data_IF_523816441187
#
_entry.id   IF_523816441187
#
_cell.length_a   1.000
_cell.length_b   1.000
_cell.length_c   1.000
_cell.angle_alpha   90.00
_cell.angle_beta   90.00
_cell.angle_gamma   90.00
#
_symmetry.space_group_name_H-M   'P 1'
#
loop_
_entity.id
_entity.type
_entity.pdbx_description
1 polymer ?
#
# COMPACT_ATOMS: atom_id res chain seq x y z
N UNK A 1 19.55 37.14 -5.25
CA UNK A 1 19.47 35.78 -5.06
C UNK A 1 18.58 35.43 -3.84
N UNK A 2 18.06 34.54 -4.30
CA UNK A 2 16.67 33.59 -3.95
C UNK A 2 17.43 32.09 -3.00
N UNK A 3 17.47 32.44 -1.72
CA UNK A 3 18.01 31.15 -1.02
C UNK A 3 16.96 30.44 -1.26
N UNK A 4 17.88 29.12 -2.09
CA UNK A 4 16.30 27.92 -1.99
C UNK A 4 16.53 27.61 -0.96
N UNK A 5 14.81 27.57 -0.56
CA UNK A 5 14.50 27.56 0.61
C UNK A 5 14.37 25.58 0.73
N UNK A 6 15.01 24.95 1.29
CA UNK A 6 15.38 23.56 1.70
C UNK A 6 14.24 22.78 1.93
N UNK A 7 13.63 21.67 1.52
CA UNK A 7 13.42 20.65 2.08
C UNK A 7 13.15 20.35 3.51
N UNK A 8 13.01 20.34 4.71
CA UNK A 8 13.34 19.76 6.38
C UNK A 8 13.14 18.19 5.87
N UNK A 9 13.25 17.63 6.16
CA UNK A 9 13.44 15.82 6.61
C UNK A 9 12.97 15.42 7.87
N UNK A 10 12.11 15.02 7.64
CA UNK A 10 11.70 13.80 8.98
C UNK A 10 11.68 12.04 8.75
N UNK A 11 12.03 11.40 9.89
CA UNK A 11 11.41 10.09 9.33
C UNK A 11 10.61 9.99 10.51
N UNK A 12 9.08 9.08 10.03
CA UNK A 12 8.54 8.81 10.82
C UNK A 12 8.33 7.13 10.63
N UNK A 13 7.61 6.83 11.42
CA UNK A 13 7.23 5.30 11.12
C UNK A 13 5.85 5.05 10.45
N UNK A 14 5.43 4.52 9.92
CA UNK A 14 4.22 3.98 9.12
C UNK A 14 4.10 2.64 9.18
N UNK A 15 3.26 1.62 10.55
CA UNK A 15 3.70 -0.10 10.87
C UNK A 15 4.85 -0.32 11.41
N UNK A 16 5.51 -1.44 10.30
CA UNK A 16 7.10 -1.73 10.28
C UNK A 16 7.85 -0.75 9.39
N UNK A 17 7.19 0.28 8.25
CA UNK A 17 8.15 0.86 7.59
C UNK A 17 8.52 2.41 7.89
N UNK A 18 9.55 2.31 8.09
CA UNK A 18 10.24 3.83 7.95
C UNK A 18 10.12 4.91 7.08
N UNK A 19 9.57 6.14 6.84
CA UNK A 19 8.81 6.56 5.65
C UNK A 19 9.81 8.03 6.16
N UNK A 20 10.09 8.79 5.13
CA UNK A 20 10.45 10.30 5.06
C UNK A 20 9.50 11.26 4.37
N UNK A 21 9.19 12.17 5.90
CA UNK A 21 8.01 13.69 4.89
C UNK A 21 8.89 14.37 4.92
N UNK A 22 8.65 15.48 4.02
CA UNK A 22 9.54 16.45 4.03
C UNK A 22 8.64 17.40 4.00
N UNK A 23 9.23 18.50 4.73
CA UNK A 23 8.26 19.89 5.16
C UNK A 23 8.54 20.89 4.35
N UNK A 24 7.83 21.38 3.15
CA UNK A 24 8.35 22.74 2.69
C UNK A 24 8.28 23.84 3.87
N UNK A 25 9.03 24.46 3.14
CA UNK A 25 8.96 26.73 4.12
C UNK A 25 7.64 27.07 4.15
N UNK A 26 7.04 26.51 3.40
CA UNK A 26 5.47 27.14 3.36
C UNK A 26 4.27 26.16 4.55
N UNK A 27 5.29 24.94 4.73
CA UNK A 27 4.68 24.19 5.78
C UNK A 27 3.59 22.72 5.41
N UNK A 28 3.93 23.11 3.87
CA UNK A 28 3.27 21.85 3.05
C UNK A 28 4.26 20.90 3.18
N UNK A 29 3.47 19.19 3.52
CA UNK A 29 3.88 18.03 3.11
C UNK A 29 4.47 17.09 2.03
N UNK A 30 5.50 16.70 1.96
CA UNK A 30 5.95 16.24 0.71
C UNK A 30 6.54 14.80 0.53
N UNK A 31 6.22 13.64 0.13
CA UNK A 31 6.97 12.44 0.48
C UNK A 31 7.39 11.97 -1.27
N UNK A 32 8.37 11.27 -1.51
CA UNK A 32 9.53 11.04 -2.20
C UNK A 32 8.53 9.94 -3.14
N UNK A 33 8.56 10.22 -4.49
CA UNK A 33 8.26 9.44 -5.63
C UNK A 33 8.50 8.19 -5.34
N UNK A 34 9.65 7.87 -5.29
CA UNK A 34 10.36 6.41 -4.42
C UNK A 34 9.05 5.59 -3.67
N UNK A 35 9.37 6.71 -2.17
CA UNK A 35 8.74 5.75 -0.78
C UNK A 35 7.72 5.47 -1.15
N UNK A 36 6.71 6.23 -2.18
CA UNK A 36 5.23 6.37 -2.19
C UNK A 36 4.90 5.13 -3.33
N UNK A 37 5.67 4.77 -3.96
CA UNK A 37 5.91 3.34 -4.52
C UNK A 37 5.87 2.05 -3.29
N UNK A 38 7.43 2.33 -3.13
CA UNK A 38 8.26 1.02 -1.83
C UNK A 38 7.30 0.82 -0.86
N UNK A 39 6.44 1.83 -0.50
CA UNK A 39 5.67 1.72 1.06
C UNK A 39 4.55 0.28 0.43
N UNK A 40 4.28 0.41 -0.29
CA UNK A 40 3.28 -0.55 -0.96
C UNK A 40 3.57 -2.16 -1.92
N UNK A 41 5.01 -1.87 -1.62
CA UNK A 41 5.71 -3.20 -2.50
C UNK A 41 5.59 -2.50 -3.86
N UNK A 42 5.88 -2.03 -4.09
CA UNK A 42 6.10 -1.47 -5.81
C UNK A 42 7.62 -0.82 -6.17
N UNK A 43 7.86 -0.75 -7.67
CA UNK A 43 8.93 -0.33 -8.04
C UNK A 43 8.07 1.35 -8.11
N UNK A 44 9.07 2.07 -8.63
CA UNK A 44 9.12 3.70 -8.52
C UNK A 44 8.69 3.60 -9.68
N UNK A 45 8.55 3.04 -11.07
CA UNK A 45 7.82 2.88 -12.13
C UNK A 45 6.78 2.83 -12.67
N UNK A 46 6.27 2.56 -11.24
CA UNK A 46 4.50 2.36 -10.94
C UNK A 46 4.08 3.42 -10.66
N UNK A 47 4.77 4.30 -9.66
CA UNK A 47 4.37 5.88 -9.55
C UNK A 47 4.39 6.70 -10.99
N UNK A 48 5.40 7.00 -11.44
CA UNK A 48 5.60 7.46 -12.45
C UNK A 48 4.71 6.99 -13.45
N UNK A 49 4.35 5.52 -13.95
CA UNK A 49 3.12 5.17 -14.98
C UNK A 49 1.55 5.42 -14.70
N UNK A 50 1.53 5.82 -12.77
CA UNK A 50 -0.02 6.07 -12.41
C UNK A 50 0.27 7.84 -12.90
N UNK A 51 1.37 8.77 -13.14
CA UNK A 51 1.20 10.13 -13.28
C UNK A 51 1.30 10.80 -14.47
N UNK A 52 1.69 9.69 -15.23
CA UNK A 52 1.03 9.87 -16.86
C UNK A 52 -0.13 9.04 -17.29
N UNK A 53 -0.77 8.70 -16.86
CA UNK A 53 -2.53 8.25 -16.94
C UNK A 53 -3.19 8.62 -16.98
N UNK A 54 -4.50 8.71 -17.83
CA UNK A 54 -4.96 9.80 -18.29
C UNK A 54 -6.13 9.53 -17.03
N UNK A 55 -6.71 8.88 -16.30
CA UNK A 55 -7.07 8.83 -15.02
C UNK A 55 -6.60 9.64 -13.68
N UNK A 56 -5.12 9.36 -13.54
CA UNK A 56 -4.56 10.37 -12.73
C UNK A 56 -4.27 12.10 -12.99
N UNK A 57 -4.02 12.24 -14.25
CA UNK A 57 -4.47 13.95 -15.13
C UNK A 57 -5.86 13.91 -14.91
N UNK A 58 -6.84 12.96 -14.29
CA UNK A 58 -8.43 13.61 -14.42
C UNK A 58 -8.40 14.01 -12.48
N UNK A 59 -7.71 13.54 -11.59
CA UNK A 59 -7.89 14.03 -10.44
C UNK A 59 -6.60 14.45 -9.85
N UNK A 60 -5.86 15.06 -10.64
CA UNK A 60 -4.45 15.75 -10.60
C UNK A 60 -4.33 17.35 -11.07
N UNK A 61 -5.32 17.14 -12.40
CA UNK A 61 -5.08 18.35 -13.48
C UNK A 61 -4.00 17.82 -14.75
N UNK A 62 -4.61 18.04 -15.96
CA UNK A 62 -4.07 17.53 -16.76
C UNK A 62 -2.19 17.99 -17.05
N UNK A 63 -2.45 19.26 -16.26
CA UNK A 63 -0.86 19.80 -16.38
C UNK A 63 0.18 19.39 -15.50
N UNK A 64 -0.57 18.47 -14.11
CA UNK A 64 0.50 17.93 -12.96
C UNK A 64 1.50 17.80 -13.46
N UNK A 65 2.81 18.36 -13.01
CA UNK A 65 3.84 17.21 -13.00
C UNK A 65 4.40 17.07 -11.64
N UNK A 66 5.22 15.95 -10.94
CA UNK A 66 5.67 16.18 -9.33
C UNK A 66 6.80 17.15 -9.72
N UNK A 67 6.93 18.01 -8.45
CA UNK A 67 8.26 18.82 -8.14
C UNK A 67 9.26 18.20 -7.79
N UNK A 68 10.60 18.50 -8.54
CA UNK A 68 12.04 18.39 -8.03
C UNK A 68 12.17 19.28 -6.95
N UNK A 69 12.33 18.53 -5.94
CA UNK A 69 13.00 19.38 -4.69
C UNK A 69 14.59 19.23 -4.06
N UNK A 70 14.81 19.81 -3.32
CA UNK A 70 16.40 19.72 -2.74
C UNK A 70 16.06 19.85 -1.30
N UNK A 71 15.93 18.88 -0.33
CA UNK A 71 15.88 18.48 1.23
C UNK A 71 17.45 18.79 1.39
N UNK A 72 17.55 18.98 2.33
CA UNK A 72 18.73 18.70 3.49
C UNK A 72 19.43 17.57 3.29
N UNK A 73 20.86 17.36 3.62
CA UNK A 73 21.50 15.98 3.48
C UNK A 73 21.24 15.32 5.08
N UNK A 74 21.20 13.99 4.80
CA UNK A 74 21.33 13.01 5.89
C UNK A 74 22.70 13.71 6.95
N UNK A 75 22.34 14.10 8.41
CA UNK A 75 23.99 14.28 9.04
C UNK A 75 24.89 13.52 8.41
N UNK A 76 26.39 13.61 8.47
CA UNK A 76 27.37 13.03 8.31
C UNK A 76 27.54 12.99 6.46
N UNK A 77 26.38 13.02 5.58
CA UNK A 77 26.86 12.93 4.16
C UNK A 77 26.86 14.14 2.96
N UNK A 78 27.65 14.16 2.61
CA UNK A 78 28.23 15.84 2.07
C UNK A 78 27.34 15.64 0.56
N UNK A 79 26.25 16.63 0.09
CA UNK A 79 26.01 16.59 -0.70
C UNK A 79 24.08 16.91 -0.33
N UNK A 80 23.13 17.87 -1.43
CA UNK A 80 21.54 17.68 -1.13
C UNK A 80 21.33 16.86 -1.87
N UNK A 81 20.28 15.99 -1.87
CA UNK A 81 19.65 14.88 -2.92
C UNK A 81 18.54 16.12 -3.40
N UNK A 82 18.65 16.00 -4.61
CA UNK A 82 16.88 15.90 -5.75
C UNK A 82 16.23 14.80 -5.68
N UNK A 83 15.36 15.05 -5.52
CA UNK A 83 13.90 13.88 -5.59
C UNK A 83 12.85 14.73 -6.15
N UNK A 84 11.89 13.73 -7.14
CA UNK A 84 10.71 13.96 -7.18
C UNK A 84 9.44 13.96 -6.06
N UNK A 85 9.80 14.84 -5.45
CA UNK A 85 8.24 14.97 -4.77
C UNK A 85 6.91 15.09 -4.54
N UNK A 86 5.87 14.35 -4.47
CA UNK A 86 4.33 14.38 -4.50
C UNK A 86 3.76 14.90 -3.48
N UNK A 87 3.07 15.51 -3.29
CA UNK A 87 1.76 16.26 -2.34
C UNK A 87 1.16 14.69 -1.72
N UNK A 88 0.70 15.20 -0.54
CA UNK A 88 0.05 13.62 -0.01
C UNK A 88 -1.51 13.79 -0.85
N UNK A 89 -2.00 14.61 -1.36
CA UNK A 89 -2.90 14.14 -1.86
C UNK A 89 -2.55 13.45 -3.23
N UNK A 90 -1.76 13.58 -3.85
CA UNK A 90 -0.98 12.29 -4.99
C UNK A 90 -0.91 11.06 -4.10
N UNK A 91 0.49 10.98 -3.51
CA UNK A 91 0.10 10.06 -2.72
C UNK A 91 -0.77 9.05 -2.14
N UNK A 92 -1.78 9.97 -1.16
CA UNK A 92 -3.36 9.06 -1.15
C UNK A 92 -4.05 8.68 -2.35
N UNK A 93 -3.82 9.60 -3.46
CA UNK A 93 -4.73 9.18 -4.87
C UNK A 93 -3.75 8.01 -5.32
N UNK A 94 -2.81 7.68 -5.88
CA UNK A 94 -1.55 6.80 -6.21
C UNK A 94 -2.06 5.53 -5.35
N UNK A 95 -1.62 5.26 -4.44
CA UNK A 95 -2.19 4.29 -2.71
C UNK A 95 -3.77 3.60 -3.57
N UNK A 96 -4.72 4.43 -3.13
CA UNK A 96 -6.42 4.40 -3.70
C UNK A 96 -6.31 3.22 -5.27
N UNK A 97 -5.80 4.15 -5.97
CA UNK A 97 -5.86 3.33 -7.77
C UNK A 97 -5.28 1.82 -7.20
N UNK A 98 -3.93 1.57 -6.95
CA UNK A 98 -3.04 0.54 -6.58
C UNK A 98 -4.48 -0.52 -5.50
N UNK A 99 -5.07 0.19 -4.74
CA UNK A 99 -6.39 -0.64 -3.86
C UNK A 99 -7.15 -1.15 -4.83
N UNK A 100 -7.67 -0.23 -5.72
CA UNK A 100 -8.39 -0.97 -7.12
C UNK A 100 -7.85 -1.58 -8.00
N UNK A 101 -6.52 -1.89 -8.54
CA UNK A 101 -5.55 -2.86 -8.78
C UNK A 101 -5.52 -4.19 -7.93
N UNK A 102 -6.15 -4.40 -6.63
CA UNK A 102 -6.00 -5.54 -5.51
C UNK A 102 -4.60 -5.38 -5.03
N UNK A 103 -4.03 -4.46 -5.15
CA UNK A 103 -2.99 -4.61 -4.49
C UNK A 103 -3.20 -4.42 -3.09
N UNK A 104 -3.38 -5.48 -2.12
CA UNK A 104 -3.30 -5.96 -0.39
C UNK A 104 -2.69 -4.56 0.60
N UNK A 105 -1.54 -4.48 0.21
CA UNK A 105 -0.35 -3.87 0.81
C UNK A 105 -0.52 -2.27 0.89
N UNK A 106 -1.47 -2.11 -0.52
CA UNK A 106 -2.29 -0.62 -0.43
C UNK A 106 -3.36 -0.81 0.52
N UNK A 107 -3.80 -1.73 0.21
CA UNK A 107 -5.50 -1.71 0.68
C UNK A 107 -5.25 -1.71 2.52
N UNK A 108 -4.42 -2.70 2.73
CA UNK A 108 -4.24 -2.69 4.53
C UNK A 108 -3.41 -1.49 5.34
N UNK A 109 -2.35 -0.70 4.37
CA UNK A 109 -1.75 0.59 4.69
C UNK A 109 -3.22 1.62 5.09
N UNK A 110 -3.87 1.92 3.98
CA UNK A 110 -5.35 3.12 3.31
C UNK A 110 -5.53 2.42 4.89
N UNK A 111 -6.14 1.69 4.82
CA UNK A 111 -7.30 1.46 5.89
C UNK A 111 -6.78 1.45 7.25
N UNK A 112 -5.26 0.86 7.75
CA UNK A 112 -4.93 1.29 8.76
C UNK A 112 -4.49 2.94 9.17
N UNK A 113 -4.35 3.71 8.02
CA UNK A 113 -4.06 5.19 8.00
C UNK A 113 -5.22 5.83 8.30
N UNK A 114 -6.45 5.51 7.79
CA UNK A 114 -7.99 5.95 8.08
C UNK A 114 -8.26 5.39 8.96
N UNK A 115 -7.99 4.65 9.65
CA UNK A 115 -8.04 4.39 11.42
C UNK A 115 -7.57 5.19 11.98
N UNK A 116 -6.34 5.23 12.05
CA UNK A 116 -5.98 5.89 13.16
C UNK A 116 -6.21 7.36 12.79
N UNK A 117 -6.33 7.66 11.95
CA UNK A 117 -7.29 9.10 11.64
C UNK A 117 -7.90 9.58 12.34
N UNK A 118 -8.95 8.90 12.35
CA UNK A 118 -10.55 8.68 13.06
C UNK A 118 -9.87 8.39 14.61
N UNK A 119 -9.02 7.56 15.01
CA UNK A 119 -8.86 7.24 16.39
C UNK A 119 -8.44 8.95 16.63
N UNK A 120 -7.41 9.19 16.18
CA UNK A 120 -7.08 10.32 17.06
C UNK A 120 -8.10 11.40 16.91
N UNK A 121 -8.98 11.81 15.78
CA UNK A 121 -10.30 12.52 16.08
C UNK A 121 -10.60 12.23 17.44
N UNK A 122 -11.37 11.06 17.61
CA UNK A 122 -12.02 10.21 18.43
C UNK A 122 -11.46 10.66 20.27
N UNK A 123 -9.89 10.47 20.39
CA UNK A 123 -9.40 10.51 21.28
C UNK A 123 -9.39 12.25 21.66
N UNK A 124 -9.15 12.66 20.74
CA UNK A 124 -8.92 14.37 21.41
C UNK A 124 -10.47 14.73 21.45
N UNK A 125 -12.18 14.43 21.02
CA UNK A 125 -13.37 14.62 21.49
C UNK A 125 -13.39 13.74 22.86
N UNK A 126 -12.56 12.47 23.26
CA UNK A 126 -13.17 12.04 24.32
C UNK A 126 -12.04 12.24 25.14
N UNK A 127 -11.20 13.25 25.42
CA UNK A 127 -9.84 13.49 26.17
C UNK A 127 -8.89 12.04 26.37
N UNK A 128 -8.67 11.50 25.66
CA UNK A 128 -8.07 10.22 25.38
C UNK A 128 -6.48 10.41 25.01
N UNK A 129 -5.68 10.35 26.34
CA UNK A 129 -4.30 11.14 25.91
C UNK A 129 -3.37 9.44 25.70
N UNK A 130 -3.12 9.67 24.16
CA UNK A 130 -2.17 8.17 23.66
C UNK A 130 -0.97 9.33 23.43
N UNK A 131 0.56 8.85 23.11
CA UNK A 131 1.59 9.16 22.73
C UNK A 131 1.43 8.70 21.44
N UNK A 132 2.45 9.68 20.75
CA UNK A 132 3.02 8.83 19.10
C UNK A 132 3.44 7.60 19.13
N UNK A 133 4.20 6.86 20.57
CA UNK A 133 4.58 5.46 20.61
C UNK A 133 3.58 4.20 20.36
N UNK A 134 2.62 5.24 21.23
CA UNK A 134 0.86 4.19 21.30
C UNK A 134 0.47 3.84 19.89
N UNK A 135 0.24 5.44 19.22
CA UNK A 135 -0.78 5.01 17.83
C UNK A 135 0.77 4.54 16.69
N UNK A 136 1.85 4.42 16.91
CA UNK A 136 2.29 3.74 16.27
C UNK A 136 2.49 2.49 16.44
N UNK A 137 2.91 2.25 17.51
CA UNK A 137 2.26 0.49 18.05
C UNK A 137 0.71 0.20 17.36
N UNK A 138 -0.09 0.48 17.48
CA UNK A 138 -1.70 0.57 17.44
C UNK A 138 -1.65 0.43 15.14
N UNK A 139 -1.08 1.58 14.88
CA UNK A 139 -0.87 1.32 13.55
C UNK A 139 -0.16 -0.14 12.61
N UNK A 140 0.73 -0.34 13.48
CA UNK A 140 1.59 -1.42 13.23
C UNK A 140 0.80 -2.75 13.45
N UNK A 141 0.19 -2.91 14.44
CA UNK A 141 -0.42 -4.40 14.85
C UNK A 141 -1.92 -4.31 13.80
N UNK A 142 -2.90 -3.27 13.59
CA UNK A 142 -3.58 -3.07 13.04
C UNK A 142 -3.43 -3.34 11.38
N UNK A 143 -2.36 -2.82 11.01
CA UNK A 143 -1.98 -3.01 9.09
C UNK A 143 -1.57 -4.27 9.75
N UNK A 144 -0.49 -5.33 10.01
CA UNK A 144 -0.37 -6.34 10.32
C UNK A 144 -1.32 -7.36 10.56
N UNK A 145 -2.70 -6.88 11.16
CA UNK A 145 -3.69 -7.83 11.21
C UNK A 145 -4.65 -7.90 9.53
N UNK A 146 -4.41 -7.01 9.29
CA UNK A 146 -5.50 -6.67 7.70
C UNK A 146 -4.78 -7.29 7.13
N UNK A 147 -3.27 -6.98 6.74
CA UNK A 147 -2.30 -8.10 5.80
C UNK A 147 -2.72 -9.35 5.76
N UNK A 148 -2.56 -10.28 7.08
CA UNK A 148 -2.97 -11.75 6.91
C UNK A 148 -4.42 -12.08 6.47
N UNK A 149 -5.89 -10.80 7.55
CA UNK A 149 -6.72 -11.36 6.91
C UNK A 149 -6.79 -11.27 5.12
N UNK A 150 -6.78 -10.35 4.75
CA UNK A 150 -6.30 -10.22 3.47
C UNK A 150 -5.82 -11.37 2.43
N UNK A 151 -4.83 -11.94 2.89
CA UNK A 151 -4.18 -13.26 2.89
C UNK A 151 -5.17 -14.35 2.60
N UNK A 152 -5.47 -14.41 3.75
CA UNK A 152 -6.48 -15.40 4.35
C UNK A 152 -7.81 -15.33 3.23
N UNK A 153 -8.32 -14.15 3.57
CA UNK A 153 -9.47 -14.22 2.62
C UNK A 153 -9.01 -14.37 1.08
N UNK A 154 -7.67 -14.00 0.54
CA UNK A 154 -7.59 -14.70 -0.80
C UNK A 154 -7.62 -16.16 -1.05
N UNK A 155 -6.41 -16.03 -0.03
CA UNK A 155 -6.59 -17.73 -0.34
C UNK A 155 -8.00 -18.92 -0.51
N UNK A 156 -8.61 -18.33 0.79
CA UNK A 156 -10.05 -18.99 0.90
C UNK A 156 -11.28 -18.75 -0.58
N UNK A 157 -10.71 -17.57 -0.83
CA UNK A 157 -11.48 -17.13 -1.80
C UNK A 157 -11.05 -18.20 -3.40
N UNK A 158 -9.82 -18.66 -3.51
CA UNK A 158 -9.01 -19.23 -4.25
C UNK A 158 -9.37 -20.60 -4.46
N UNK A 159 -9.27 -21.53 -3.23
CA UNK A 159 -9.44 -22.44 -2.81
C UNK A 159 -10.47 -23.36 -3.36
N UNK A 160 -11.62 -23.06 -3.82
CA UNK A 160 -12.73 -23.74 -4.50
C UNK A 160 -12.49 -23.79 -5.82
N UNK A 161 -11.68 -22.61 -7.01
CA UNK A 161 -11.05 -22.90 -8.18
C UNK A 161 -10.17 -24.38 -8.31
N UNK A 162 -8.96 -23.91 -7.11
CA UNK A 162 -7.83 -24.76 -7.02
C UNK A 162 -8.61 -26.27 -7.01
N UNK A 163 -9.29 -26.31 -5.95
CA UNK A 163 -10.12 -28.05 -6.10
C UNK A 163 -10.85 -28.25 -6.66
N UNK A 164 -11.54 -27.66 -8.13
CA UNK A 164 -12.22 -27.74 -9.19
C UNK A 164 -11.53 -27.68 -10.38
N UNK A 165 -9.93 -27.57 -10.23
CA UNK A 165 -9.37 -27.44 -11.38
C UNK A 165 -8.12 -29.06 -11.02
N UNK A 166 -8.25 -29.57 -9.78
CA UNK A 166 -7.94 -30.40 -9.37
C UNK A 166 -8.28 -31.77 -8.99
N UNK A 167 -9.81 -31.37 -8.85
CA UNK A 167 -10.59 -32.52 -9.01
C UNK A 167 -11.33 -33.33 -10.51
N UNK A 168 -11.12 -31.91 -11.73
CA UNK A 168 -10.98 -32.52 -13.43
C UNK A 168 -9.96 -33.27 -13.47
N UNK A 169 -8.48 -32.57 -13.29
CA UNK A 169 -7.34 -33.64 -12.76
C UNK A 169 -7.31 -34.68 -12.79
N UNK A 170 -7.74 -34.99 -11.57
CA UNK A 170 -8.12 -36.37 -10.99
C UNK A 170 -9.06 -37.32 -11.83
N UNK A 171 -9.80 -36.43 -11.95
CA UNK A 171 -11.11 -37.82 -12.60
C UNK A 171 -10.42 -38.01 -14.22
N UNK A 172 -9.79 -36.99 -15.26
CA UNK A 172 -8.95 -37.47 -16.06
C UNK A 172 -8.05 -38.35 -16.23
N UNK A 173 -7.44 -38.47 -14.89
CA UNK A 173 -6.40 -39.33 -14.59
C UNK A 173 -7.13 -41.19 -14.12
N UNK A 174 -8.41 -40.97 -13.71
CA UNK A 174 -8.99 -42.22 -13.07
C UNK A 174 -9.48 -42.83 -14.88
N UNK A 175 -10.41 -41.80 -15.49
CA UNK A 175 -10.30 -42.10 -16.77
C UNK A 175 -9.26 -42.86 -17.89
N UNK A 176 -7.97 -42.14 -17.54
CA UNK A 176 -7.06 -42.78 -18.62
C UNK A 176 -6.51 -44.02 -18.24
N UNK A 177 -6.82 -44.09 -16.57
CA UNK A 177 -6.14 -45.18 -15.64
C UNK A 177 -7.72 -46.65 -16.20
N UNK A 178 -8.81 -46.06 -16.78
CA UNK A 178 -9.74 -47.08 -16.91
C UNK A 178 -10.95 -47.23 -16.39
N UNK A 179 -10.41 -46.14 -14.76
CA UNK A 179 -11.48 -46.68 -13.73
C UNK A 179 -12.74 -45.38 -14.19
N UNK A 180 -13.95 -45.57 -13.79
CA UNK A 180 -15.29 -44.98 -14.03
C UNK A 180 -15.68 -44.22 -12.30
N UNK A 181 -14.87 -43.19 -12.49
CA UNK A 181 -15.18 -42.77 -10.93
C UNK A 181 -16.42 -42.71 -10.44
N UNK A 182 -17.64 -42.96 -10.90
CA UNK A 182 -19.26 -43.45 -10.24
C UNK A 182 -19.81 -44.78 -10.41
N UNK A 183 -18.82 -45.67 -10.46
CA UNK A 183 -19.69 -46.81 -10.75
C UNK A 183 -19.30 -47.29 -9.13
N UNK A 184 -20.80 -47.19 -8.57
CA UNK A 184 -20.71 -47.66 -7.38
C UNK A 184 -20.61 -49.18 -7.85
N UNK A 185 -19.48 -49.89 -6.77
CA UNK A 185 -19.27 -51.47 -6.65
C UNK A 185 -20.82 -51.79 -6.32
N UNK A 186 -21.48 -52.52 -6.81
CA UNK A 186 -22.81 -53.26 -7.16
C UNK A 186 -22.78 -53.82 -5.74
N UNK A 187 -23.49 -53.51 -5.12
CA UNK A 187 -24.20 -54.37 -3.80
C UNK A 187 -24.79 -55.69 -4.63
N UNK A 188 -23.37 -57.05 -4.44
CA UNK A 188 -24.42 -58.08 -4.58
C UNK A 188 -25.43 -58.59 -3.30
N UNK A 189 -26.39 -58.53 -3.75
CA UNK A 189 -27.40 -59.42 -3.33
C UNK A 189 -27.77 -60.45 -3.20
#
# INVERSE_FOLDING_TARGET
MSESAKATRSSIQIGKLTVDGFMLPDGTYRMSQTQAAEIIGKPEINARRFLGAKGSKALLGKDYTPDTIEAEGIQGKRGSTRFNALPLEVVSAYWVYECSKGNKQALSLVIALTNETLARRFDSAFCVQRTEEDYNQLLKDQNAALQSTLESLGDAYAEPDLLREENERLRQQLRDAGIEPWQLSGGDE
#
